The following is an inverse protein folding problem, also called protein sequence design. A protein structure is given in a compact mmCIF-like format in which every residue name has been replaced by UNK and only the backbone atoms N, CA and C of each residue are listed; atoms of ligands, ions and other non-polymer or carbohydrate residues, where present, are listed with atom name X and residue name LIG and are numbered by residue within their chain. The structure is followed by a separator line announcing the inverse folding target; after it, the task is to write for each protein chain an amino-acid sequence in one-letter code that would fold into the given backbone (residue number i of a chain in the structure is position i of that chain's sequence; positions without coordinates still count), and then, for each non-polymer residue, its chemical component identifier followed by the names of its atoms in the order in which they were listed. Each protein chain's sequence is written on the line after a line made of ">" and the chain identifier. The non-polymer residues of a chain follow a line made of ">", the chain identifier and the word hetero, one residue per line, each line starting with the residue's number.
data_IF_795932520588
#
_entry.id   IF_795932520588
#
_cell.length_a   1.000
_cell.length_b   1.000
_cell.length_c   1.000
_cell.angle_alpha   90.00
_cell.angle_beta   90.00
_cell.angle_gamma   90.00
#
_symmetry.space_group_name_H-M   'P 1'
#
loop_
_entity.id
_entity.type
_entity.pdbx_description
1 polymer ?
#
# COMPACT_ATOMS: atom_id res chain seq x y z
N UNK A 1 -20.01 -4.01 7.58
CA UNK A 1 -19.07 -5.11 7.20
C UNK A 1 -17.32 -4.49 7.41
N UNK A 2 -16.89 -3.96 6.20
CA UNK A 2 -15.55 -2.96 6.23
C UNK A 2 -15.51 -2.39 7.93
N UNK A 3 -16.13 -1.49 8.28
CA UNK A 3 -15.47 -0.69 9.33
C UNK A 3 -15.73 -1.19 10.30
N UNK A 4 -16.23 -2.04 10.74
CA UNK A 4 -16.35 -3.20 12.13
C UNK A 4 -15.05 -3.60 11.77
N UNK A 5 -14.46 -4.62 11.38
CA UNK A 5 -12.94 -4.83 10.94
C UNK A 5 -12.04 -3.75 11.10
N UNK A 6 -12.15 -2.47 10.28
CA UNK A 6 -11.33 -1.63 10.39
C UNK A 6 -11.27 -1.39 11.86
N UNK A 7 -12.68 -1.13 12.96
CA UNK A 7 -12.78 -0.36 14.20
C UNK A 7 -11.49 -1.48 15.27
N UNK A 8 -11.61 -2.55 14.66
CA UNK A 8 -11.24 -3.78 15.51
C UNK A 8 -9.61 -3.72 14.99
N UNK A 9 -9.04 -3.35 14.37
CA UNK A 9 -7.92 -3.06 13.81
C UNK A 9 -7.28 -1.55 14.05
N UNK A 10 -8.54 -0.58 14.73
CA UNK A 10 -8.15 0.78 15.54
C UNK A 10 -7.76 0.31 16.80
N UNK A 11 -9.00 -0.62 17.41
CA UNK A 11 -8.39 -1.19 18.65
C UNK A 11 -7.62 -1.70 19.00
N UNK A 12 -6.40 -2.35 18.31
CA UNK A 12 -5.52 -3.26 18.26
C UNK A 12 -4.15 -2.34 17.91
N UNK A 13 -4.05 -1.44 17.57
CA UNK A 13 -3.41 -0.18 16.72
C UNK A 13 -1.97 -0.14 17.19
N UNK A 14 -2.36 -0.15 18.46
CA UNK A 14 -0.73 0.57 19.29
C UNK A 14 -0.25 -0.93 19.94
N UNK A 15 -1.06 -2.18 19.97
CA UNK A 15 -0.73 -3.14 21.04
C UNK A 15 0.68 -4.02 19.85
N UNK A 16 1.82 -3.93 20.61
CA UNK A 16 2.94 -3.92 20.21
C UNK A 16 2.94 -5.72 20.04
N UNK A 17 2.35 -6.26 20.05
CA UNK A 17 2.25 -7.44 20.16
C UNK A 17 1.67 -8.76 19.27
N UNK A 18 1.21 -8.18 17.96
CA UNK A 18 0.81 -8.79 16.94
C UNK A 18 2.02 -9.65 16.48
N UNK A 19 1.77 -11.02 15.33
CA UNK A 19 1.99 -11.76 14.94
C UNK A 19 2.76 -11.22 13.60
N UNK A 20 2.53 -10.33 12.94
CA UNK A 20 2.64 -9.52 11.64
C UNK A 20 3.01 -7.77 12.06
N UNK A 21 3.53 -7.69 13.29
CA UNK A 21 4.14 -6.19 13.00
C UNK A 21 5.77 -6.01 13.07
N UNK A 22 6.52 -6.83 12.50
CA UNK A 22 7.67 -6.94 11.74
C UNK A 22 7.33 -6.93 10.36
N UNK A 23 6.50 -7.32 10.18
CA UNK A 23 5.95 -7.21 8.46
C UNK A 23 5.73 -5.21 7.87
N UNK A 24 6.51 -5.38 6.78
CA UNK A 24 6.33 -4.07 6.47
C UNK A 24 5.20 -3.55 5.55
N UNK A 25 4.99 -4.63 4.88
CA UNK A 25 3.39 -4.82 3.90
C UNK A 25 2.57 -4.89 4.95
N UNK A 26 2.20 -5.63 5.75
CA UNK A 26 1.17 -5.64 6.90
C UNK A 26 0.65 -4.29 7.51
N UNK A 27 2.07 -3.37 8.12
CA UNK A 27 2.37 -2.30 8.95
C UNK A 27 1.58 -1.15 8.12
N UNK A 28 2.79 -1.00 6.51
CA UNK A 28 1.93 -0.36 5.80
C UNK A 28 0.36 -0.22 5.08
N UNK A 29 0.15 -1.44 5.18
CA UNK A 29 -1.38 -1.62 4.55
C UNK A 29 -2.32 -1.18 5.63
N UNK A 30 -2.15 -1.75 6.94
CA UNK A 30 -2.71 -1.52 8.36
C UNK A 30 -3.21 0.02 8.51
N UNK A 31 -1.60 0.75 8.75
CA UNK A 31 -1.87 2.44 8.32
C UNK A 31 -2.46 3.02 7.20
N UNK A 32 -1.92 2.55 6.11
CA UNK A 32 -3.19 3.02 4.97
C UNK A 32 -4.36 3.01 5.14
N UNK A 33 -5.10 1.93 5.57
CA UNK A 33 -6.63 1.96 5.67
C UNK A 33 -6.87 2.22 6.23
N UNK A 34 -6.37 2.43 7.67
CA UNK A 34 -7.06 3.40 8.89
C UNK A 34 -7.08 4.53 8.35
N UNK A 35 -5.71 5.19 7.87
CA UNK A 35 -6.33 6.22 7.42
C UNK A 35 -7.26 7.18 6.35
N UNK A 36 -7.37 6.33 5.11
CA UNK A 36 -8.28 6.06 4.42
C UNK A 36 -9.97 6.26 4.86
N UNK A 37 -10.09 5.58 5.86
CA UNK A 37 -11.51 5.59 6.84
C UNK A 37 -11.60 6.83 7.89
N UNK A 38 -10.45 7.69 7.74
CA UNK A 38 -10.62 8.88 8.94
C UNK A 38 -10.19 8.42 9.97
N UNK A 39 -9.96 6.91 10.65
CA UNK A 39 -8.92 7.28 11.58
C UNK A 39 -7.53 7.61 11.91
N UNK A 40 -7.28 7.97 13.13
CA UNK A 40 -6.21 8.55 13.41
C UNK A 40 -4.95 7.48 13.63
N UNK A 41 -4.11 7.25 13.18
CA UNK A 41 -3.14 5.92 12.88
C UNK A 41 -1.86 6.85 12.96
N UNK A 42 -1.26 7.34 14.06
CA UNK A 42 0.45 7.59 14.29
C UNK A 42 1.39 7.29 13.33
N UNK A 43 2.17 8.18 12.22
CA UNK A 43 3.43 7.66 11.98
C UNK A 43 4.52 6.59 12.62
N UNK A 44 4.66 7.11 14.14
CA UNK A 44 5.55 6.20 14.74
C UNK A 44 5.74 4.68 14.45
N UNK A 45 4.37 3.98 13.80
CA UNK A 45 4.43 2.68 13.77
C UNK A 45 5.66 2.13 12.85
N UNK A 46 6.27 2.85 11.73
CA UNK A 46 7.07 3.04 11.33
C UNK A 46 8.75 3.04 11.69
N UNK A 47 8.66 3.62 12.82
CA UNK A 47 10.07 4.28 13.60
C UNK A 47 11.06 2.43 13.76
N UNK A 48 10.27 0.90 13.69
CA UNK A 48 10.92 0.17 14.17
C UNK A 48 11.52 -0.46 13.06
N UNK A 49 11.01 0.31 11.41
CA UNK A 49 11.97 -0.03 10.44
C UNK A 49 13.07 0.67 10.08
N UNK A 50 13.47 1.50 11.12
CA UNK A 50 14.66 2.51 10.77
C UNK A 50 15.77 1.76 11.39
N UNK A 51 17.11 1.67 10.94
CA UNK A 51 18.57 0.87 11.58
C UNK A 51 18.66 2.38 13.18
N UNK A 52 19.85 1.72 12.90
CA UNK A 52 20.67 2.43 14.49
C UNK A 52 20.93 4.11 14.34
N UNK A 53 20.93 3.82 13.22
CA UNK A 53 21.67 5.31 12.54
C UNK A 53 19.89 6.35 12.47
N UNK A 54 18.77 6.11 12.76
CA UNK A 54 17.71 6.17 12.08
C UNK A 54 17.34 6.71 10.93
N UNK A 55 17.60 5.84 9.96
CA UNK A 55 17.49 5.88 8.61
C UNK A 55 16.70 4.52 8.01
N UNK A 56 16.35 4.62 7.40
CA UNK A 56 15.21 3.62 6.13
C UNK A 56 15.89 3.26 4.87
N UNK A 57 17.46 3.63 4.42
CA UNK A 57 18.07 2.78 3.42
C UNK A 57 18.48 1.80 3.07
N UNK A 58 19.65 0.82 4.91
CA UNK A 58 20.02 0.03 4.74
C UNK A 58 18.96 -0.80 5.36
N UNK A 59 17.68 -0.77 6.20
CA UNK A 59 16.72 -1.75 6.30
C UNK A 59 16.04 -1.98 5.28
N UNK A 60 15.84 -1.60 4.06
CA UNK A 60 14.49 -1.52 3.11
C UNK A 60 15.63 -2.36 2.05
N UNK A 61 16.69 -1.99 1.91
CA UNK A 61 17.45 -2.88 0.57
C UNK A 61 17.03 -4.10 0.33
N UNK A 62 16.58 -4.81 1.75
CA UNK A 62 16.66 -6.35 1.99
C UNK A 62 15.17 -7.05 2.03
N UNK A 63 14.32 -5.84 1.55
CA UNK A 63 13.12 -5.68 1.70
C UNK A 63 12.42 -6.35 0.09
N UNK A 64 11.37 -7.02 0.02
CA UNK A 64 10.45 -7.53 -1.49
C UNK A 64 10.05 -6.29 -1.65
N UNK A 65 9.68 -6.10 -3.01
CA UNK A 65 9.18 -4.99 -4.06
C UNK A 65 8.00 -4.78 -3.40
N UNK A 66 6.92 -5.81 -2.94
CA UNK A 66 5.50 -5.66 -2.31
C UNK A 66 5.55 -4.79 -1.19
N UNK A 67 6.89 -4.42 0.01
CA UNK A 67 7.33 -4.04 1.15
C UNK A 67 7.33 -2.66 1.14
N UNK A 68 8.05 -2.33 -0.50
CA UNK A 68 8.36 -0.82 -0.59
C UNK A 68 7.18 -0.70 -1.15
N UNK A 69 6.57 -0.90 -2.40
CA UNK A 69 5.55 -0.62 -2.78
C UNK A 69 3.78 -0.23 -1.86
N UNK A 70 4.07 -1.19 -0.65
CA UNK A 70 2.91 -1.17 0.30
C UNK A 70 3.01 0.24 1.32
N UNK A 71 4.38 0.47 1.65
CA UNK A 71 4.90 1.36 2.22
C UNK A 71 4.66 2.80 1.43
N UNK A 72 5.25 3.03 -0.16
CA UNK A 72 5.36 3.33 -1.03
C UNK A 72 3.40 4.46 -1.09
N UNK A 73 2.63 3.37 -1.14
CA UNK A 73 1.34 3.90 -1.31
C UNK A 73 1.23 4.78 0.35
N UNK A 74 1.63 4.03 1.57
CA UNK A 74 0.94 4.73 3.02
C UNK A 74 1.29 5.85 2.82
N UNK A 75 2.60 6.48 2.42
CA UNK A 75 3.29 7.49 2.68
C UNK A 75 2.79 8.88 1.83
N UNK A 76 1.82 8.33 1.37
CA UNK A 76 0.56 9.53 0.09
C UNK A 76 -0.66 9.65 1.25
N UNK A 77 -0.35 9.10 2.24
CA UNK A 77 -1.46 9.67 3.23
C UNK A 77 -0.76 10.68 4.59
N UNK A 78 0.43 10.57 4.26
CA UNK A 78 1.19 11.51 5.18
C UNK A 78 0.49 13.30 5.50
N UNK A 79 0.37 13.31 6.62
CA UNK A 79 0.12 15.09 6.87
C UNK A 79 1.54 15.38 7.48
N UNK A 80 1.36 17.10 7.61
CA UNK A 80 2.40 17.83 7.78
C UNK A 80 3.23 17.70 9.56
N UNK A 81 3.91 17.77 9.42
CA UNK A 81 4.92 17.10 11.06
C UNK A 81 5.08 15.73 10.66
N UNK A 82 4.95 15.29 9.58
CA UNK A 82 5.39 13.68 9.58
C UNK A 82 6.36 13.20 9.00
N UNK A 83 7.60 13.59 9.52
CA UNK A 83 9.14 13.54 8.89
C UNK A 83 9.36 12.06 8.38
N UNK A 84 8.89 11.27 9.17
CA UNK A 84 9.56 9.79 8.84
C UNK A 84 8.82 9.21 7.80
N UNK A 85 7.14 9.86 7.26
CA UNK A 85 6.78 9.10 6.17
C UNK A 85 7.08 10.27 4.79
N UNK A 86 8.05 11.39 4.99
CA UNK A 86 8.40 11.96 3.90
C UNK A 86 9.73 11.69 3.50
N UNK A 87 11.03 11.00 4.35
CA UNK A 87 12.10 9.94 4.21
C UNK A 87 11.77 8.55 3.51
N UNK A 88 10.11 7.97 3.76
CA UNK A 88 10.05 6.93 3.71
C UNK A 88 9.13 7.12 1.79
N UNK A 89 9.22 8.49 1.89
CA UNK A 89 8.42 8.16 0.23
C UNK A 89 9.22 8.57 -0.78
N UNK A 90 10.64 9.54 -0.24
CA UNK A 90 11.93 9.52 -1.11
C UNK A 90 12.53 8.18 -1.19
N UNK A 91 13.00 7.53 0.16
CA UNK A 91 13.60 6.11 -0.20
C UNK A 91 13.07 4.94 -0.83
N UNK A 92 11.57 4.60 -0.68
CA UNK A 92 10.65 3.76 -1.61
C UNK A 92 10.68 4.12 -2.97
N UNK A 93 10.44 5.70 -3.42
CA UNK A 93 10.23 6.01 -4.75
C UNK A 93 11.53 5.53 -5.46
N UNK A 94 13.18 5.74 -4.74
CA UNK A 94 14.35 5.74 -5.42
C UNK A 94 14.23 4.40 -5.54
N UNK A 95 14.09 3.35 -4.78
CA UNK A 95 14.40 1.86 -4.78
C UNK A 95 13.49 1.24 -5.44
N UNK A 96 11.82 1.59 -5.74
CA UNK A 96 11.26 1.33 -6.72
C UNK A 96 11.59 1.55 -8.24
N UNK A 97 12.36 2.92 -8.51
CA UNK A 97 13.06 3.03 -10.07
C UNK A 97 13.62 1.71 -10.07
N UNK A 98 14.67 1.81 -9.23
CA UNK A 98 16.11 1.19 -9.43
C UNK A 98 15.77 -0.49 -9.72
N UNK A 99 14.31 -0.78 -9.40
CA UNK A 99 14.43 -1.96 -9.28
C UNK A 99 13.06 -2.25 -10.31
N UNK A 100 12.94 -1.55 -11.07
CA UNK A 100 11.44 -1.96 -12.44
C UNK A 100 12.45 -2.78 -13.65
N UNK A 101 13.76 -2.64 -14.16
CA UNK A 101 14.39 -3.26 -14.82
C UNK A 101 14.20 -4.24 -14.62
N UNK A 102 14.20 -4.86 -13.43
CA UNK A 102 14.61 -6.08 -12.85
C UNK A 102 13.84 -7.23 -12.25
N UNK A 103 12.41 -6.14 -12.51
CA UNK A 103 11.31 -7.27 -12.62
C UNK A 103 9.83 -8.01 -13.45
N UNK A 104 9.41 -9.12 -13.08
CA UNK A 104 8.38 -9.42 -13.70
C UNK A 104 8.11 -8.37 -14.84
N UNK A 105 7.16 -8.39 -15.68
CA UNK A 105 6.73 -7.44 -16.72
C UNK A 105 5.67 -7.03 -16.37
N UNK A 106 4.72 -8.14 -14.92
CA UNK A 106 3.29 -7.73 -14.61
C UNK A 106 3.68 -7.16 -13.29
N UNK A 107 4.62 -6.96 -12.96
CA UNK A 107 5.14 -6.41 -11.56
C UNK A 107 5.23 -4.98 -11.70
N UNK A 108 6.46 -4.97 -12.46
CA UNK A 108 7.04 -3.90 -13.28
C UNK A 108 6.11 -2.66 -13.79
N UNK A 109 5.03 -3.53 -14.47
CA UNK A 109 3.91 -2.63 -14.82
C UNK A 109 3.20 -1.91 -13.72
N UNK A 110 2.60 -2.90 -12.58
CA UNK A 110 2.26 -2.07 -11.39
C UNK A 110 3.01 -1.24 -10.72
N UNK A 111 4.26 -1.19 -10.30
CA UNK A 111 5.52 -0.15 -9.75
C UNK A 111 5.99 1.06 -10.10
N UNK A 112 5.40 0.90 -11.96
CA UNK A 112 5.36 2.02 -13.17
C UNK A 112 4.29 2.80 -12.44
N UNK A 113 3.25 1.93 -12.74
CA UNK A 113 1.83 2.74 -12.55
C UNK A 113 1.01 3.04 -11.19
N UNK A 114 1.70 3.13 -10.16
CA UNK A 114 1.94 3.25 -8.59
C UNK A 114 3.28 5.23 -8.62
N UNK A 115 4.43 4.73 -9.37
CA UNK A 115 5.50 5.64 -9.50
C UNK A 115 4.61 6.68 -10.18
N UNK A 116 3.64 6.97 -10.87
CA UNK A 116 2.89 7.71 -12.24
C UNK A 116 2.07 7.92 -11.47
N UNK A 117 1.10 7.54 -10.68
CA UNK A 117 -0.46 7.98 -9.72
C UNK A 117 -0.10 6.83 -8.78
N UNK A 118 0.01 7.18 -7.58
CA UNK A 118 -0.44 6.74 -6.39
C UNK A 118 -1.93 6.24 -6.13
N UNK A 119 -2.48 5.44 -5.45
CA UNK A 119 -3.55 4.98 -5.40
C UNK A 119 -4.18 6.10 -4.49
N UNK A 120 -4.04 6.63 -3.42
CA UNK A 120 -4.64 7.45 -3.13
C UNK A 120 -4.65 8.76 -3.97
N UNK A 121 -4.29 9.23 -4.87
CA UNK A 121 -4.02 10.11 -6.14
C UNK A 121 -4.97 9.94 -6.99
N UNK A 122 -5.59 8.85 -7.01
CA UNK A 122 -6.14 8.14 -8.21
C UNK A 122 -7.62 8.45 -7.99
N UNK A 123 -8.59 8.48 -9.31
CA UNK A 123 -9.95 8.37 -9.26
C UNK A 123 -10.42 6.98 -8.99
N UNK A 124 -10.97 6.44 -7.90
CA UNK A 124 -11.36 4.97 -7.46
C UNK A 124 -11.89 4.10 -8.63
N UNK A 125 -12.60 4.88 -9.77
CA UNK A 125 -13.24 4.05 -10.65
C UNK A 125 -12.55 3.54 -11.38
N UNK A 126 -11.27 4.80 -12.11
CA UNK A 126 -10.51 4.44 -12.76
C UNK A 126 -9.22 3.37 -12.47
N UNK A 127 -8.37 3.86 -11.07
CA UNK A 127 -7.78 2.86 -10.54
C UNK A 127 -8.46 1.31 -10.22
N UNK A 128 -10.08 1.11 -10.40
CA UNK A 128 -10.60 -0.09 -10.25
C UNK A 128 -10.40 -0.87 -11.31
N UNK A 129 -10.03 0.03 -12.80
CA UNK A 129 -10.09 -0.80 -14.15
C UNK A 129 -8.83 -1.35 -14.10
N UNK A 130 -7.80 -0.40 -13.27
CA UNK A 130 -6.63 -1.05 -13.91
C UNK A 130 -6.28 -1.91 -13.18
N UNK A 131 -6.14 -1.58 -12.00
CA UNK A 131 -6.34 -2.86 -10.65
C UNK A 131 -6.62 -4.14 -11.07
N UNK A 132 -7.92 -4.60 -11.61
CA UNK A 132 -8.44 -5.44 -11.94
C UNK A 132 -7.77 -6.65 -13.13
N UNK A 133 -6.89 -5.70 -14.21
CA UNK A 133 -6.11 -6.42 -14.77
C UNK A 133 -4.86 -6.36 -14.39
N UNK A 134 -3.97 -5.87 -12.90
CA UNK A 134 -3.26 -6.35 -12.60
C UNK A 134 -3.40 -7.52 -11.22
N UNK A 135 -4.94 -7.34 -10.50
CA UNK A 135 -5.33 -8.82 -9.77
C UNK A 135 -5.91 -9.85 -10.70
N UNK A 136 -5.83 -9.60 -12.04
CA UNK A 136 -5.69 -11.22 -12.48
C UNK A 136 -4.88 -11.89 -13.26
N UNK A 137 -3.68 -11.11 -13.25
CA UNK A 137 -2.34 -11.84 -13.16
C UNK A 137 -1.24 -12.20 -12.16
N UNK A 138 -2.13 -11.69 -10.66
CA UNK A 138 -1.35 -12.68 -9.48
C UNK A 138 -1.74 -14.14 -9.65
N UNK A 139 -0.87 -15.05 -9.10
CA UNK A 139 -0.96 -16.26 -9.13
C UNK A 139 -2.26 -16.88 -8.20
N UNK A 140 -2.29 -15.86 -7.32
CA UNK A 140 -3.47 -16.18 -5.90
C UNK A 140 -4.98 -15.51 -5.96
N UNK A 141 -5.13 -14.74 -7.06
CA UNK A 141 -6.81 -13.64 -6.95
C UNK A 141 -7.85 -15.15 -6.99
N UNK A 142 -8.74 -14.42 -5.91
CA UNK A 142 -9.94 -15.02 -6.06
C UNK A 142 -10.91 -15.18 -7.19
N UNK A 143 -11.39 -15.68 -8.19
CA UNK A 143 -11.94 -15.61 -8.88
C UNK A 143 -13.46 -14.83 -8.66
N UNK A 144 -14.23 -15.32 -8.13
CA UNK A 144 -15.28 -15.10 -7.64
C UNK A 144 -14.96 -13.13 -7.29
N UNK A 145 -14.13 -12.63 -6.31
CA UNK A 145 -13.78 -11.22 -6.30
C UNK A 145 -13.61 -10.36 -7.46
N UNK A 146 -13.18 -11.19 -8.43
CA UNK A 146 -12.63 -10.46 -10.04
C UNK A 146 -13.80 -10.54 -10.36
N UNK A 147 -14.30 -12.02 -10.68
CA UNK A 147 -15.75 -11.37 -11.59
C UNK A 147 -16.76 -11.03 -11.03
N UNK A 148 -17.06 -10.93 -9.68
CA UNK A 148 -17.95 -9.55 -9.14
C UNK A 148 -17.55 -8.18 -9.04
N UNK A 149 -15.81 -7.84 -8.81
CA UNK A 149 -15.87 -6.54 -9.57
C UNK A 149 -15.90 -6.31 -10.62
N UNK A 150 -15.51 -7.09 -12.05
CA UNK A 150 -16.05 -7.08 -13.05
C UNK A 150 -17.48 -6.80 -13.33
N UNK A 151 -18.35 -7.73 -13.15
CA UNK A 151 -19.93 -7.29 -12.95
C UNK A 151 -20.25 -5.66 -12.35
N UNK A 152 -19.67 -5.35 -11.27
CA UNK A 152 -20.08 -3.80 -10.69
C UNK A 152 -19.40 -2.70 -11.71
N UNK A 153 -18.52 -3.27 -11.88
CA UNK A 153 -18.00 -1.88 -13.22
C UNK A 153 -18.76 -1.88 -13.86
N UNK A 154 -19.22 -2.93 -15.20
CA UNK A 154 -19.90 -2.76 -16.39
C UNK A 154 -20.91 -2.41 -15.71
N UNK A 155 -22.25 -2.84 -14.52
CA UNK A 155 -23.59 -1.89 -14.11
C UNK A 155 -23.11 -0.48 -14.54
N UNK A 156 -22.29 -0.24 -13.18
CA UNK A 156 -21.97 1.48 -13.03
C UNK A 156 -21.41 2.09 -14.11
N UNK A 157 -20.74 1.34 -15.73
CA UNK A 157 -20.49 2.10 -16.83
C UNK A 157 -21.15 2.19 -17.60
N UNK A 158 -22.74 1.49 -17.40
CA UNK A 158 -23.66 1.48 -18.29
C UNK A 158 -24.65 3.06 -17.95
N UNK A 159 -24.35 3.06 -16.43
CA UNK A 159 -25.02 4.16 -15.95
C UNK A 159 -24.44 5.78 -16.27
N UNK A 160 -23.40 5.93 -16.96
CA UNK A 160 -22.71 7.03 -17.53
C UNK A 160 -22.74 6.89 -18.57
#
# INVERSE_FOLDING_TARGET
>A
EIEIILQEFYENYNQKKGLYEGDLSYVSLRFRLLRQHGFYAPCDVFAKFKDKKNRFEDGLISRDVQDLLSLYEATHLRVHGEDILEEALEVTKTKLKELVPHLAPSLAKQVIHALSRPMRKSLPRLFAREFMSFYQEDEFYDEVLLKFAKLDFNVLQKQH
#
